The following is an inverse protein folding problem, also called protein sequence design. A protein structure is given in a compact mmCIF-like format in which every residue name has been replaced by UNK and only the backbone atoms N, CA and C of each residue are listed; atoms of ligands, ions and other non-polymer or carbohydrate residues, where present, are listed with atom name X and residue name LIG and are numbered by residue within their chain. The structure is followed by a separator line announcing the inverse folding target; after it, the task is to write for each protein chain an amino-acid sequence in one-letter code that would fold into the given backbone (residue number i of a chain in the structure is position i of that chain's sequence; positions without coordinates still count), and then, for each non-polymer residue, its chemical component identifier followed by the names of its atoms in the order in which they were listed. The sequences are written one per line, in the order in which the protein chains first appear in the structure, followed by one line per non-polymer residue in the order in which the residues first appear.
data_IF_823588432965
#
_entry.id   IF_823588432965
#
_cell.length_a   1.000
_cell.length_b   1.000
_cell.length_c   1.000
_cell.angle_alpha   90.00
_cell.angle_beta   90.00
_cell.angle_gamma   90.00
#
_symmetry.space_group_name_H-M   'P 1'
#
loop_
_entity.id
_entity.type
_entity.pdbx_description
1 polymer ?
#
# COMPACT_ATOMS: atom_id res chain seq x y z
N UNK A 1 2.67 10.34 -11.45
CA UNK A 1 2.41 9.67 -10.43
C UNK A 1 3.80 8.56 -10.43
N UNK A 2 4.92 8.98 -9.35
CA UNK A 2 6.15 8.59 -9.10
C UNK A 2 5.58 7.35 -8.02
N UNK A 3 6.18 6.18 -8.46
CA UNK A 3 6.45 5.24 -6.68
C UNK A 3 6.98 5.44 -6.19
N UNK A 4 6.98 5.46 -4.63
CA UNK A 4 7.32 5.92 -3.58
C UNK A 4 8.95 5.42 -3.73
N UNK A 5 9.59 6.25 -3.39
CA UNK A 5 11.00 6.50 -2.82
C UNK A 5 11.26 5.89 -1.74
N UNK A 6 12.50 5.99 -1.64
CA UNK A 6 13.16 5.43 0.01
C UNK A 6 12.37 6.20 1.10
N UNK A 7 12.58 7.20 0.69
CA UNK A 7 12.17 8.17 2.12
C UNK A 7 10.80 8.09 2.55
N UNK A 8 10.06 8.01 1.63
CA UNK A 8 8.08 7.92 1.52
C UNK A 8 8.14 6.49 1.66
N UNK A 9 9.24 5.65 1.37
CA UNK A 9 8.66 4.08 2.23
C UNK A 9 9.57 4.18 3.37
N UNK A 10 10.20 4.58 4.26
CA UNK A 10 10.47 4.85 5.36
C UNK A 10 9.64 5.62 6.16
N UNK A 11 8.74 6.50 5.67
CA UNK A 11 7.19 7.30 6.06
C UNK A 11 6.44 6.23 6.77
N UNK A 12 6.27 5.42 5.73
CA UNK A 12 5.44 4.43 5.53
C UNK A 12 6.10 3.28 6.10
N UNK A 13 7.17 3.00 6.92
CA UNK A 13 7.54 1.74 7.54
C UNK A 13 6.70 1.27 8.63
N UNK A 14 6.09 1.45 9.42
CA UNK A 14 5.10 0.99 10.48
C UNK A 14 3.48 0.39 9.02
N UNK A 15 3.16 1.38 8.18
CA UNK A 15 2.17 0.59 7.45
C UNK A 15 2.65 -0.79 6.98
N UNK A 16 3.36 -0.26 6.32
CA UNK A 16 4.15 -1.58 5.42
C UNK A 16 4.23 -2.40 6.46
N UNK A 17 5.06 -2.32 7.54
CA UNK A 17 4.80 -3.38 8.26
C UNK A 17 3.58 -4.62 9.08
N UNK A 18 2.81 -3.87 9.27
CA UNK A 18 1.57 -4.33 8.91
C UNK A 18 0.99 -4.87 8.50
N UNK A 19 0.98 -4.23 6.57
CA UNK A 19 0.86 -5.04 5.64
C UNK A 19 1.47 -6.78 5.75
N UNK A 20 2.69 -6.69 5.83
CA UNK A 20 4.14 -7.60 6.18
C UNK A 20 3.54 -8.77 7.20
N UNK A 21 2.96 -8.44 8.22
CA UNK A 21 2.14 -9.24 9.26
C UNK A 21 1.36 -10.20 9.40
N UNK A 22 0.38 -9.60 7.86
CA UNK A 22 -0.89 -10.50 7.48
C UNK A 22 -0.38 -11.77 6.28
N UNK A 23 0.94 -12.18 6.41
CA UNK A 23 1.42 -12.78 6.26
C UNK A 23 0.79 -13.43 3.89
N UNK A 24 -0.33 -12.45 3.59
CA UNK A 24 -1.25 -13.08 2.59
C UNK A 24 -0.55 -12.06 1.53
N UNK A 25 0.58 -11.79 1.06
CA UNK A 25 1.27 -10.78 0.11
C UNK A 25 2.55 -11.26 0.08
N UNK A 26 3.03 -11.26 -1.11
CA UNK A 26 4.61 -11.57 -1.53
C UNK A 26 5.12 -9.93 -2.10
N UNK A 27 6.52 -9.53 -1.13
CA UNK A 27 6.42 -8.53 -1.40
C UNK A 27 7.96 -8.61 -2.48
N UNK A 28 7.90 -8.71 -3.66
CA UNK A 28 9.15 -9.07 -4.56
C UNK A 28 10.24 -7.69 -4.31
N UNK A 29 9.53 -6.12 -4.47
CA UNK A 29 10.48 -4.97 -3.68
C UNK A 29 9.73 -4.31 -2.84
N UNK A 30 10.30 -3.67 -1.95
CA UNK A 30 9.98 -2.50 -0.86
C UNK A 30 8.34 -2.09 -1.21
N UNK A 31 7.61 -2.08 -0.81
CA UNK A 31 6.35 -0.94 -1.21
C UNK A 31 5.49 -1.90 -2.45
N UNK A 32 5.92 -2.69 -2.83
CA UNK A 32 4.91 -3.49 -3.92
C UNK A 32 5.16 -5.03 -3.47
N UNK A 33 3.46 -4.98 -3.15
CA UNK A 33 2.71 -6.43 -3.12
C UNK A 33 2.17 -7.39 -3.83
N UNK A 34 2.24 -8.30 -3.89
CA UNK A 34 1.44 -8.83 -5.28
C UNK A 34 0.69 -10.28 -4.07
N UNK A 35 -0.46 -10.50 -4.79
CA UNK A 35 -1.68 -11.66 -4.71
C UNK A 35 -1.69 -12.73 -5.84
N UNK A 36 -1.21 -14.03 -5.37
CA UNK A 36 -1.89 -14.53 -6.33
C UNK A 36 -1.28 -14.80 -7.98
N UNK A 37 0.26 -14.25 -7.62
CA UNK A 37 1.44 -13.83 -8.97
C UNK A 37 0.70 -12.45 -10.03
N UNK A 38 -0.28 -11.78 -9.30
CA UNK A 38 -0.49 -10.74 -9.50
C UNK A 38 -0.38 -9.70 -8.57
N UNK A 39 0.10 -8.54 -9.19
CA UNK A 39 0.42 -7.08 -8.69
C UNK A 39 -1.13 -6.36 -8.49
N UNK A 40 -1.04 -6.54 -6.75
CA UNK A 40 -2.63 -6.26 -5.56
C UNK A 40 -1.70 -4.88 -5.22
N UNK A 41 -0.87 -4.57 -4.51
CA UNK A 41 -0.74 -3.19 -3.73
C UNK A 41 0.39 -2.51 -4.20
N UNK A 42 0.99 -1.02 -4.46
CA UNK A 42 1.72 -0.69 -4.50
C UNK A 42 1.57 0.71 -4.02
N UNK A 43 2.86 1.83 -3.75
CA UNK A 43 2.76 3.17 -3.36
C UNK A 43 3.23 4.15 -4.21
N UNK A 44 2.89 5.08 -3.96
CA UNK A 44 2.86 6.21 -4.80
C UNK A 44 3.65 7.95 -3.96
N UNK A 45 4.91 8.14 -4.31
CA UNK A 45 4.21 10.04 -3.68
C UNK A 45 4.52 10.65 -5.32
N UNK A 46 3.68 11.82 -4.69
CA UNK A 46 2.96 13.31 -5.57
C UNK A 46 2.90 14.23 -4.52
N UNK A 47 3.11 15.88 -4.83
CA UNK A 47 2.80 16.96 -4.15
C UNK A 47 1.78 16.99 -3.42
N UNK A 48 0.77 16.21 -3.64
CA UNK A 48 -0.38 16.09 -2.44
C UNK A 48 -0.55 15.07 -1.70
N UNK A 49 0.75 14.35 -1.21
CA UNK A 49 0.93 13.39 -0.41
C UNK A 49 1.59 11.93 -0.99
N UNK A 50 1.02 11.02 0.67
CA UNK A 50 1.23 9.16 -0.26
C UNK A 50 0.01 8.92 -0.54
N UNK A 51 0.12 7.86 -1.38
CA UNK A 51 -0.87 7.23 -1.70
C UNK A 51 -0.74 5.47 -1.73
N UNK A 52 -2.22 4.49 -1.36
CA UNK A 52 -1.81 3.82 -1.74
C UNK A 52 -2.83 3.27 -2.98
N UNK A 53 -2.12 2.27 -3.80
CA UNK A 53 -2.81 1.82 -5.21
C UNK A 53 -3.37 0.42 -4.94
N UNK A 54 -4.64 0.03 -4.01
CA UNK A 54 -4.97 -1.65 -3.93
C UNK A 54 -5.57 -1.89 -4.98
N UNK A 55 -5.39 -3.03 -5.77
CA UNK A 55 -6.90 -3.68 -6.53
C UNK A 55 -7.25 -4.33 -6.14
N UNK A 56 -8.85 -3.73 -6.08
CA UNK A 56 -9.91 -4.34 -5.97
C UNK A 56 -10.94 -5.02 -7.23
N UNK A 57 -10.92 -6.52 -7.19
CA UNK A 57 -11.06 -6.93 -8.05
C UNK A 57 -10.50 -6.52 -9.54
N UNK A 58 -10.71 -6.03 -10.52
CA UNK A 58 -10.55 -5.77 -11.67
C UNK A 58 -9.38 -4.33 -11.33
N UNK A 59 -10.54 -3.45 -10.64
CA UNK A 59 -10.30 -2.14 -10.91
C UNK A 59 -8.76 -1.75 -9.52
N UNK A 60 -8.38 -0.66 -10.26
CA UNK A 60 -7.30 0.25 -8.94
C UNK A 60 -8.11 1.44 -7.91
N UNK A 61 -7.94 1.00 -7.10
CA UNK A 61 -8.12 1.97 -6.22
C UNK A 61 -7.30 2.42 -5.12
N UNK A 62 -7.60 4.06 -5.07
CA UNK A 62 -6.64 5.08 -4.76
C UNK A 62 -7.10 4.90 -2.97
N UNK A 63 -5.95 5.46 -2.29
CA UNK A 63 -6.25 5.58 -1.02
C UNK A 63 -5.27 6.39 -0.56
N UNK A 64 -5.26 7.88 0.25
CA UNK A 64 -4.42 8.65 0.87
C UNK A 64 -3.89 7.41 2.23
N UNK A 65 -2.62 8.01 2.16
CA UNK A 65 -2.32 7.37 3.34
C UNK A 65 -1.15 8.05 3.64
N UNK A 66 -0.89 9.37 3.73
CA UNK A 66 -0.21 10.63 4.54
C UNK A 66 -0.20 10.48 6.13
N UNK A 67 -1.60 10.80 6.74
CA UNK A 67 -1.97 10.80 8.20
C UNK A 67 -2.02 9.22 8.38
N UNK A 68 -1.83 8.99 9.85
CA UNK A 68 -2.56 8.14 10.75
C UNK A 68 -3.51 7.74 10.09
N UNK A 69 -4.48 8.21 10.35
CA UNK A 69 -6.01 7.84 10.40
C UNK A 69 -6.44 6.87 8.85
N UNK A 70 -5.67 7.89 8.26
CA UNK A 70 -5.84 7.30 6.80
C UNK A 70 -5.22 6.00 6.24
N UNK A 71 -4.07 5.99 6.94
CA UNK A 71 -3.43 4.80 7.39
C UNK A 71 -4.11 3.06 7.92
N UNK A 72 -5.03 4.07 8.95
CA UNK A 72 -5.45 2.94 10.01
C UNK A 72 -7.23 2.39 9.06
N UNK A 73 -7.57 3.33 8.25
CA UNK A 73 -8.60 3.70 7.62
C UNK A 73 -8.23 2.18 6.45
N UNK A 74 -7.31 2.87 5.59
CA UNK A 74 -6.92 1.88 4.78
C UNK A 74 -6.18 -0.25 5.16
N UNK A 75 -6.31 0.00 6.35
CA UNK A 75 -5.73 -1.28 6.83
C UNK A 75 -7.25 -2.32 6.66
N UNK A 76 -7.72 -1.14 7.01
CA UNK A 76 -9.37 -1.74 7.16
C UNK A 76 -10.03 -2.13 5.91
N UNK A 77 -9.63 -1.58 4.72
CA UNK A 77 -10.01 -1.65 3.53
C UNK A 77 -9.27 -3.37 2.73
N UNK A 78 -7.93 -3.03 3.25
CA UNK A 78 -7.25 -3.68 2.87
C UNK A 78 -7.56 -5.28 3.21
N UNK A 79 -7.67 -4.90 4.64
CA UNK A 79 -8.04 -6.81 5.41
C UNK A 79 -9.39 -7.17 4.55
N UNK A 80 -10.85 -5.70 4.07
CA UNK A 80 -11.31 -6.72 3.85
C UNK A 80 -10.99 -7.11 1.84
N UNK A 81 -10.32 -6.67 1.20
CA UNK A 81 -9.69 -7.05 -0.03
C UNK A 81 -8.47 -8.49 0.30
N UNK A 82 -8.38 -8.62 0.99
CA UNK A 82 -7.48 -9.73 0.98
C UNK A 82 -7.97 -11.09 1.16
#
# INVERSE_FOLDING_TARGET
MKHAGPAALDTLALLIGAIRERGALKEPRPGVFYRKGKAFLHFHEDPAGLFADLRVDAEWERFRVSEQDERATFLVFLDRSL
#
